data_IF_675270528688
#
_entry.id   IF_675270528688
#
_cell.length_a   1.000
_cell.length_b   1.000
_cell.length_c   1.000
_cell.angle_alpha   90.00
_cell.angle_beta   90.00
_cell.angle_gamma   90.00
#
_symmetry.space_group_name_H-M   'P 1'
#
loop_
_entity.id
_entity.type
_entity.pdbx_description
1 polymer ?
#
# COMPACT_ATOMS: atom_id res chain seq x y z
N UNK A 1 3.74 7.04 10.05
CA UNK A 1 5.02 6.00 10.09
C UNK A 1 4.94 6.18 8.47
N UNK A 2 5.01 5.70 7.51
CA UNK A 2 5.74 5.78 6.10
C UNK A 2 6.11 6.94 5.70
N UNK A 3 6.02 8.37 6.51
CA UNK A 3 7.14 9.37 6.47
C UNK A 3 8.09 9.27 7.15
N UNK A 4 8.57 8.43 7.74
CA UNK A 4 9.78 8.38 8.52
C UNK A 4 10.48 7.03 7.71
N UNK A 5 10.20 6.12 7.05
CA UNK A 5 10.64 6.07 6.00
C UNK A 5 11.34 6.23 4.77
N UNK A 6 10.37 7.11 4.20
CA UNK A 6 10.49 7.88 3.40
C UNK A 6 12.26 9.23 3.85
N UNK A 7 11.77 9.70 4.73
CA UNK A 7 12.85 10.51 5.41
C UNK A 7 14.44 9.99 5.82
N UNK A 8 14.09 8.68 6.57
CA UNK A 8 15.06 7.96 6.27
C UNK A 8 16.06 6.77 4.82
N UNK A 9 15.19 7.47 3.83
CA UNK A 9 15.93 7.09 2.71
C UNK A 9 15.63 5.48 2.63
N UNK A 10 14.55 4.66 3.62
CA UNK A 10 14.24 3.78 3.06
C UNK A 10 14.08 3.35 2.31
N UNK A 11 12.59 4.11 1.68
CA UNK A 11 11.58 3.53 0.56
C UNK A 11 11.88 5.39 -0.08
N UNK A 12 11.79 5.43 -1.29
CA UNK A 12 11.61 6.44 -2.09
C UNK A 12 10.34 7.53 -1.88
N UNK A 13 10.05 8.79 -2.27
CA UNK A 13 8.88 9.19 -2.17
C UNK A 13 7.44 9.09 -2.37
N UNK A 14 7.70 8.69 -3.90
CA UNK A 14 6.66 8.23 -4.20
C UNK A 14 5.58 6.97 -4.37
N UNK A 15 6.54 6.22 -3.62
CA UNK A 15 6.01 4.62 -2.92
C UNK A 15 5.93 5.21 -1.47
N UNK A 16 6.41 5.77 -0.65
CA UNK A 16 5.63 6.39 0.41
C UNK A 16 3.97 6.57 0.21
N UNK A 17 4.25 7.84 -0.64
CA UNK A 17 2.93 8.46 -1.06
C UNK A 17 2.02 7.13 -1.69
N UNK A 18 2.05 6.18 -2.25
CA UNK A 18 1.48 4.93 -3.12
C UNK A 18 1.15 4.26 -1.03
N UNK A 19 2.11 3.88 -0.77
CA UNK A 19 1.30 3.59 0.99
C UNK A 19 0.92 3.83 1.80
N UNK A 20 0.85 5.03 1.54
CA UNK A 20 -0.51 5.81 2.14
C UNK A 20 -1.97 6.18 1.68
N UNK A 21 -2.19 5.84 0.49
CA UNK A 21 -2.60 5.94 -0.44
C UNK A 21 -3.22 4.12 -0.18
N UNK A 22 -2.58 3.20 -0.18
CA UNK A 22 -3.13 1.97 0.39
C UNK A 22 -3.43 1.78 1.55
N UNK A 23 -2.67 2.51 2.64
CA UNK A 23 -3.29 2.79 4.49
C UNK A 23 -4.71 3.33 3.96
N UNK A 24 -4.60 4.00 3.12
CA UNK A 24 -6.43 5.19 3.23
C UNK A 24 -7.73 3.95 2.83
N UNK A 25 -7.19 2.81 1.49
CA UNK A 25 -7.65 2.19 1.16
C UNK A 25 -7.89 1.17 1.94
N UNK A 26 -7.58 0.32 3.09
CA UNK A 26 -7.95 -0.27 4.08
C UNK A 26 -9.08 0.25 5.02
N UNK A 27 -8.96 1.82 5.31
CA UNK A 27 -10.14 2.36 6.09
C UNK A 27 -11.58 2.15 4.70
N UNK A 28 -11.36 2.51 3.64
CA UNK A 28 -12.32 2.64 2.98
C UNK A 28 -13.23 1.09 2.92
N UNK A 29 -11.97 -0.08 2.57
CA UNK A 29 -12.33 -1.28 2.60
C UNK A 29 -13.47 -1.66 3.73
N UNK A 30 -12.98 -1.50 4.71
CA UNK A 30 -13.26 -1.77 6.58
C UNK A 30 -14.62 -1.22 6.78
N UNK A 31 -14.91 -0.05 6.15
CA UNK A 31 -16.21 0.86 6.19
C UNK A 31 -17.23 0.77 5.17
N UNK A 32 -16.57 -0.37 4.43
CA UNK A 32 -17.48 -0.06 2.73
C UNK A 32 -17.98 -1.65 3.16
N UNK A 33 -17.29 -2.39 3.96
CA UNK A 33 -17.65 -3.96 4.13
C UNK A 33 -18.51 -3.58 4.75
N UNK A 34 -18.97 -2.87 5.79
CA UNK A 34 -20.44 -2.80 6.57
C UNK A 34 -21.47 -3.17 5.78
N UNK A 35 -21.36 -2.15 4.41
CA UNK A 35 -22.50 -1.49 3.53
C UNK A 35 -22.65 -2.14 2.45
N UNK A 36 -21.88 -3.03 1.74
CA UNK A 36 -21.19 -3.60 0.67
C UNK A 36 -22.00 -3.25 -0.73
N UNK A 37 -21.77 -2.86 -1.54
CA UNK A 37 -22.20 -2.95 -3.03
C UNK A 37 -20.92 -3.40 -3.69
N UNK A 38 -21.00 -4.78 -4.15
CA UNK A 38 -20.10 -5.44 -4.94
C UNK A 38 -18.89 -4.94 -5.79
N UNK A 39 -19.79 -4.70 -6.50
CA UNK A 39 -18.95 -4.04 -7.74
C UNK A 39 -17.99 -2.65 -7.04
N UNK A 40 -17.92 -1.69 -6.05
CA UNK A 40 -16.59 -1.34 -5.86
C UNK A 40 -16.09 -1.49 -5.35
N UNK A 41 -16.23 -2.83 -3.85
CA UNK A 41 -15.09 -3.69 -4.16
C UNK A 41 -14.15 -3.90 -4.61
N UNK A 42 -14.73 -4.85 -5.85
CA UNK A 42 -13.65 -5.24 -6.81
C UNK A 42 -13.43 -4.36 -7.83
N UNK A 43 -13.53 -3.23 -8.11
CA UNK A 43 -12.92 -2.06 -8.79
C UNK A 43 -11.58 -2.09 -8.08
N UNK A 44 -11.77 -1.57 -6.53
CA UNK A 44 -10.63 -0.91 -6.00
C UNK A 44 -9.90 -2.23 -5.80
N UNK A 45 -10.14 -3.69 -4.95
CA UNK A 45 -9.19 -4.56 -4.94
C UNK A 45 -8.65 -4.89 -6.30
N UNK A 46 -8.87 -5.00 -7.95
CA UNK A 46 -7.98 -4.96 -8.97
C UNK A 46 -7.13 -3.80 -8.94
N UNK A 47 -7.69 -2.37 -8.60
CA UNK A 47 -7.09 -1.38 -9.07
C UNK A 47 -5.71 -1.43 -7.96
N UNK A 48 -5.43 -1.51 -6.73
CA UNK A 48 -4.72 -1.89 -5.87
C UNK A 48 -3.56 -2.80 -5.42
N UNK A 49 -4.00 -4.03 -6.14
CA UNK A 49 -3.44 -5.28 -6.18
C UNK A 49 -1.98 -4.96 -6.39
N UNK A 50 -1.55 -4.83 -7.75
CA UNK A 50 -0.45 -4.69 -8.19
C UNK A 50 0.77 -3.70 -7.11
N UNK A 51 0.02 -2.70 -5.85
CA UNK A 51 0.40 -1.86 -5.36
C UNK A 51 0.91 -2.88 -4.83
N UNK A 52 0.58 -4.06 -4.21
CA UNK A 52 0.97 -5.02 -2.97
C UNK A 52 2.05 -5.49 -3.34
N UNK A 53 1.77 -5.96 -4.53
CA UNK A 53 2.94 -6.91 -5.28
C UNK A 53 4.09 -5.60 -5.43
N UNK A 54 4.23 -4.63 -5.94
CA UNK A 54 5.03 -3.61 -5.37
C UNK A 54 6.10 -3.44 -4.05
N UNK A 55 5.20 -3.59 -3.44
CA UNK A 55 5.57 -3.26 -1.70
C UNK A 55 6.33 -4.71 -1.11
N UNK A 56 5.63 -5.43 -1.57
CA UNK A 56 6.35 -6.76 -1.30
C UNK A 56 7.54 -6.91 -2.20
N UNK A 57 8.08 -6.68 -3.00
CA UNK A 57 9.39 -6.49 -3.75
C UNK A 57 10.46 -5.76 -3.20
N UNK A 58 9.74 -4.95 -2.69
CA UNK A 58 10.37 -3.76 -2.17
C UNK A 58 10.73 -4.12 -1.11
N UNK A 59 10.35 -4.86 0.05
CA UNK A 59 10.61 -5.06 0.91
C UNK A 59 11.41 -6.06 1.51
N UNK A 60 11.56 -6.81 0.13
CA UNK A 60 12.14 -8.17 -0.38
C UNK A 60 13.63 -7.58 -0.56
N UNK A 61 13.51 -6.62 -1.52
CA UNK A 61 15.03 -5.73 -1.77
C UNK A 61 15.58 -5.46 -0.65
N UNK A 62 15.14 -4.38 0.09
CA UNK A 62 15.46 -3.70 1.23
C UNK A 62 16.01 -4.91 2.45
N UNK A 63 15.60 -5.87 2.25
CA UNK A 63 16.37 -6.83 3.60
C UNK A 63 17.10 -7.03 3.11
N UNK A 64 17.61 -7.98 1.32
CA UNK A 64 18.42 -8.42 0.79
C UNK A 64 20.15 -7.52 1.06
N UNK A 65 19.60 -6.07 0.97
CA UNK A 65 20.53 -5.45 1.17
C UNK A 65 21.16 -5.15 2.49
N UNK A 66 20.40 -5.55 3.38
CA UNK A 66 20.76 -5.03 4.68
C UNK A 66 21.73 -6.67 5.68
N UNK A 67 21.83 -7.50 4.51
CA UNK A 67 22.72 -8.49 4.97
C UNK A 67 24.32 -8.65 4.65
#
# INVERSE_FOLDING_TARGET
MFDILVRRKVISRDLGEILKDLKGFRNILIHRYAHVADGIVYYNLSKYLDDFYLFKSISESYLEIEK
#
